data_IF_674073268919
#
_entry.id   IF_674073268919
#
_cell.length_a   1.000
_cell.length_b   1.000
_cell.length_c   1.000
_cell.angle_alpha   90.00
_cell.angle_beta   90.00
_cell.angle_gamma   90.00
#
_symmetry.space_group_name_H-M   'P 1'
#
loop_
_entity.id
_entity.type
_entity.pdbx_description
1 polymer ?
#
# COMPACT_ATOMS: atom_id res chain seq x y z
N UNK A 1 -6.86 5.38 -0.96
CA UNK A 1 -7.93 4.97 -1.88
C UNK A 1 -8.49 6.14 -2.62
N UNK A 2 -8.92 6.98 -1.80
CA UNK A 2 -9.67 8.38 -2.39
C UNK A 2 -8.73 9.12 -3.37
N UNK A 3 -7.47 9.44 -2.93
CA UNK A 3 -6.64 9.94 -4.03
C UNK A 3 -6.47 9.26 -4.81
N UNK A 4 -5.98 7.79 -4.86
CA UNK A 4 -5.41 7.38 -6.20
C UNK A 4 -6.85 7.27 -7.11
N UNK A 5 -8.19 7.05 -6.69
CA UNK A 5 -9.39 6.89 -7.28
C UNK A 5 -9.43 8.34 -7.95
N UNK A 6 -9.36 9.16 -7.95
CA UNK A 6 -8.99 11.30 -8.12
C UNK A 6 -7.80 11.15 -9.38
N UNK A 7 -6.98 10.16 -8.57
CA UNK A 7 -5.48 10.14 -10.03
C UNK A 7 -6.09 9.78 -11.07
N UNK A 8 -6.70 8.62 -10.78
CA UNK A 8 -7.10 7.51 -12.26
C UNK A 8 -8.22 8.13 -13.31
N UNK A 9 -9.08 8.99 -12.30
CA UNK A 9 -10.17 9.38 -13.19
C UNK A 9 -9.70 10.53 -13.75
N UNK A 10 -8.82 11.89 -13.31
CA UNK A 10 -8.58 12.35 -14.25
C UNK A 10 -7.10 12.24 -15.16
N UNK A 11 -6.28 11.12 -14.93
CA UNK A 11 -5.59 10.61 -16.16
C UNK A 11 -6.58 10.15 -16.60
N UNK A 12 -7.99 9.83 -16.95
CA UNK A 12 -8.71 8.81 -17.53
C UNK A 12 -8.18 7.19 -17.71
N UNK A 13 -7.97 7.09 -16.86
CA UNK A 13 -7.41 5.89 -16.51
C UNK A 13 -8.39 4.72 -16.12
N UNK A 14 -8.32 3.28 -16.24
CA UNK A 14 -8.71 2.34 -15.75
C UNK A 14 -9.21 2.61 -14.21
N UNK A 15 -9.80 1.62 -13.28
CA UNK A 15 -9.95 1.66 -11.84
C UNK A 15 -10.16 0.23 -11.92
N UNK A 16 -10.15 -0.75 -12.55
CA UNK A 16 -10.46 -1.98 -12.57
C UNK A 16 -8.59 -2.70 -12.02
N UNK A 17 -8.42 -2.10 -11.83
CA UNK A 17 -6.61 -2.81 -11.55
C UNK A 17 -6.49 -2.63 -9.68
N UNK A 18 -7.15 -1.62 -9.29
CA UNK A 18 -7.36 -0.75 -8.09
C UNK A 18 -8.16 -1.55 -7.05
N UNK A 19 -8.14 -2.53 -6.04
CA UNK A 19 -8.96 -2.25 -5.15
C UNK A 19 -8.76 -2.27 -3.89
N UNK A 20 -9.83 -1.04 -3.84
CA UNK A 20 -10.01 0.33 -2.63
C UNK A 20 -11.06 -0.25 -1.50
N UNK A 21 -9.72 -0.30 -0.79
CA UNK A 21 -10.05 -1.04 0.47
C UNK A 21 -10.95 0.15 1.66
N UNK A 22 -12.38 -0.49 1.68
CA UNK A 22 -13.34 0.37 2.31
C UNK A 22 -13.58 0.11 3.73
N UNK A 23 -13.22 0.50 4.84
CA UNK A 23 -13.73 0.27 6.15
C UNK A 23 -11.93 -0.75 6.61
N UNK A 24 -12.41 -1.45 7.04
CA UNK A 24 -10.89 -2.77 7.46
C UNK A 24 -9.85 -2.33 7.30
N UNK A 25 -9.59 -0.84 7.59
CA UNK A 25 -8.39 -0.45 8.14
C UNK A 25 -7.08 -1.48 8.92
N UNK A 26 -5.94 -1.54 8.20
CA UNK A 26 -4.54 -2.51 8.31
C UNK A 26 -4.97 -3.76 7.82
N UNK A 27 -5.97 -4.10 7.49
CA UNK A 27 -5.95 -5.26 6.02
C UNK A 27 -5.57 -5.21 4.92
N UNK A 28 -5.29 -4.18 4.38
CA UNK A 28 -4.79 -3.76 2.77
C UNK A 28 -3.72 -4.51 2.82
N UNK A 29 -2.39 -4.82 3.44
CA UNK A 29 -1.43 -5.64 3.13
C UNK A 29 -1.55 -7.17 3.29
N UNK A 30 -2.66 -7.32 3.80
CA UNK A 30 -3.17 -9.06 4.23
C UNK A 30 -4.00 -9.62 2.68
N UNK A 31 -4.75 -8.50 2.40
CA UNK A 31 -5.37 -8.44 0.89
C UNK A 31 -4.06 -8.69 0.09
N UNK A 32 -3.73 -7.94 -0.38
CA UNK A 32 -2.68 -7.85 -1.09
C UNK A 32 -1.74 -8.97 -1.07
N UNK A 33 -1.67 -9.77 0.18
CA UNK A 33 -0.97 -10.64 0.38
C UNK A 33 -1.83 -11.94 -0.77
N UNK A 34 -3.20 -12.01 0.04
CA UNK A 34 -3.74 -13.16 -0.57
C UNK A 34 -3.76 -13.31 -1.91
N UNK A 35 -4.00 -12.05 -2.63
CA UNK A 35 -3.75 -11.47 -3.98
C UNK A 35 -2.45 -12.32 -4.62
N UNK A 36 -1.44 -12.03 -4.20
CA UNK A 36 -0.16 -11.79 -4.40
C UNK A 36 0.39 -13.40 -4.43
N UNK A 37 -0.29 -14.31 -3.70
CA UNK A 37 -0.05 -15.66 -3.55
C UNK A 37 -1.18 -16.34 -4.75
N UNK A 38 -1.86 -15.55 -5.60
CA UNK A 38 -2.58 -16.34 -6.36
C UNK A 38 -2.23 -15.58 -8.00
N UNK A 39 -0.95 -14.76 -7.91
CA UNK A 39 -1.21 -14.04 -9.15
C UNK A 39 0.62 -13.77 -9.30
N UNK A 40 1.06 -14.47 -10.90
CA UNK A 40 1.72 -13.99 -11.02
C UNK A 40 2.42 -12.51 -10.53
N UNK A 41 1.34 -11.74 -11.45
CA UNK A 41 1.26 -9.90 -11.67
C UNK A 41 2.12 -9.02 -9.76
N UNK A 42 2.99 -8.14 -10.14
CA UNK A 42 3.30 -7.64 -9.42
C UNK A 42 2.50 -6.45 -8.36
N UNK A 43 2.22 -6.91 -7.67
CA UNK A 43 1.21 -6.25 -6.26
C UNK A 43 1.71 -5.13 -5.54
N UNK A 44 1.43 -4.05 -5.62
CA UNK A 44 1.41 -2.89 -4.72
C UNK A 44 0.48 -2.88 -3.93
N UNK A 45 0.96 -2.94 -2.36
CA UNK A 45 0.09 -2.72 -1.66
C UNK A 45 0.48 -1.34 -0.85
N UNK A 46 -0.45 -0.34 -1.22
CA UNK A 46 -0.01 1.87 -0.34
C UNK A 46 -1.30 1.20 1.08
N UNK A 47 -0.43 1.43 2.15
CA UNK A 47 -0.84 1.40 3.21
C UNK A 47 -0.66 2.83 3.62
N UNK A 48 -1.51 3.28 5.06
CA UNK A 48 -0.88 4.25 5.73
C UNK A 48 0.17 3.38 6.99
N UNK A 49 0.83 4.65 7.80
CA UNK A 49 1.48 4.45 9.08
C UNK A 49 0.04 4.04 10.03
N UNK A 50 -0.53 4.58 10.07
CA UNK A 50 -1.93 4.18 11.29
C UNK A 50 -1.89 3.03 10.91
N UNK A 51 -2.46 2.18 9.79
CA UNK A 51 -3.16 1.26 9.04
C UNK A 51 -2.54 0.44 9.26
N UNK A 52 -0.83 -0.06 9.20
CA UNK A 52 0.22 -0.50 9.32
C UNK A 52 0.45 -0.72 10.77
N UNK A 53 0.48 -0.35 11.58
CA UNK A 53 0.50 0.26 12.87
C UNK A 53 -0.35 -0.91 13.90
N UNK A 54 -1.82 -1.19 13.34
CA UNK A 54 -3.45 -1.49 13.59
C UNK A 54 -3.19 -3.09 13.51
N UNK A 55 -1.80 -3.63 12.58
CA UNK A 55 -2.22 -4.89 12.56
C UNK A 55 -0.49 -5.21 11.63
N UNK A 56 0.12 -4.67 12.51
CA UNK A 56 1.75 -4.56 12.39
C UNK A 56 2.17 -6.32 12.17
N UNK A 57 1.62 -7.37 13.04
CA UNK A 57 1.54 -8.89 13.16
C UNK A 57 1.73 -9.49 11.65
N UNK A 58 0.94 -8.88 10.57
CA UNK A 58 1.09 -9.30 9.36
C UNK A 58 1.92 -9.10 8.69
N UNK A 59 2.92 -8.27 9.07
CA UNK A 59 4.16 -7.89 8.17
C UNK A 59 4.74 -9.14 8.28
N UNK A 60 5.22 -9.83 9.57
CA UNK A 60 5.74 -11.26 9.97
C UNK A 60 5.44 -11.94 8.65
N UNK A 61 4.11 -12.53 8.83
CA UNK A 61 3.60 -13.13 7.23
C UNK A 61 3.94 -12.81 5.81
N UNK A 62 4.02 -11.67 5.93
CA UNK A 62 4.53 -10.91 4.57
C UNK A 62 6.11 -11.66 4.46
N UNK A 63 6.79 -11.17 5.30
CA UNK A 63 7.92 -11.17 4.97
C UNK A 63 8.67 -12.94 5.26
N UNK A 64 7.58 -13.86 5.96
CA UNK A 64 8.04 -15.01 5.59
C UNK A 64 7.60 -15.74 4.56
N UNK A 65 6.77 -15.40 3.60
CA UNK A 65 6.44 -15.98 2.59
C UNK A 65 7.50 -15.57 1.53
N UNK A 66 8.41 -14.47 1.75
CA UNK A 66 9.19 -14.24 1.07
C UNK A 66 8.87 -14.27 -0.53
N UNK A 67 7.43 -13.34 -0.91
CA UNK A 67 6.83 -13.08 -2.29
C UNK A 67 7.67 -11.95 -2.88
N UNK A 68 8.21 -12.68 -4.20
CA UNK A 68 9.52 -11.42 -5.02
C UNK A 68 8.37 -10.50 -5.69
N UNK A 69 6.92 -10.80 -6.18
CA UNK A 69 6.30 -9.91 -6.35
C UNK A 69 5.29 -8.92 -5.74
N UNK A 70 5.55 -8.75 -4.34
CA UNK A 70 4.80 -7.81 -3.18
C UNK A 70 5.84 -6.94 -3.20
N UNK A 71 4.85 -5.46 -3.57
CA UNK A 71 5.30 -4.61 -3.28
C UNK A 71 4.76 -3.36 -1.90
N UNK A 72 5.43 -3.16 -0.80
CA UNK A 72 4.86 -2.62 0.55
C UNK A 72 5.13 -0.93 0.44
N UNK A 73 4.32 -0.48 0.14
CA UNK A 73 4.45 1.55 0.27
C UNK A 73 3.55 1.83 1.72
N UNK A 74 3.98 2.40 2.48
CA UNK A 74 3.59 3.21 3.53
C UNK A 74 3.82 4.28 3.11
N UNK A 75 3.01 5.26 3.77
CA UNK A 75 2.61 6.60 3.56
C UNK A 75 2.63 7.07 4.96
N UNK A 76 3.83 7.36 5.54
CA UNK A 76 3.66 7.92 6.58
C UNK A 76 3.69 9.47 7.02
N UNK A 77 2.22 9.87 7.45
CA UNK A 77 1.87 11.39 8.16
C UNK A 77 1.88 11.69 9.51
N UNK A 78 2.13 10.29 10.08
CA UNK A 78 2.38 10.47 11.89
C UNK A 78 0.85 10.73 12.18
N UNK A 79 -0.20 10.62 11.36
CA UNK A 79 -1.75 10.60 11.72
C UNK A 79 -2.60 9.78 11.25
N UNK A 80 -4.16 9.41 12.14
CA UNK A 80 -5.16 8.89 11.11
C UNK A 80 -5.93 9.59 10.79
N UNK A 81 -5.20 9.97 9.36
CA UNK A 81 -6.02 11.37 9.01
C UNK A 81 -7.40 10.93 9.05
N UNK A 82 -7.95 9.50 8.60
CA UNK A 82 -9.05 9.01 7.51
C UNK A 82 -10.33 8.85 8.87
N UNK A 83 -9.71 8.84 10.11
CA UNK A 83 -10.82 8.41 11.65
C UNK A 83 -10.62 10.10 12.82
N UNK A 84 -10.20 10.71 12.20
CA UNK A 84 -10.00 11.65 13.21
C UNK A 84 -8.87 13.05 13.54
N UNK A 85 -7.80 12.11 12.82
CA UNK A 85 -6.31 13.09 12.78
C UNK A 85 -5.42 12.49 13.97
N UNK A 86 -5.89 11.76 15.28
CA UNK A 86 -4.99 11.59 15.88
C UNK A 86 -3.81 10.76 15.69
N UNK A 87 -2.91 11.19 16.44
CA UNK A 87 -1.58 11.18 16.12
C UNK A 87 -1.05 9.73 16.43
N UNK A 88 -0.21 9.22 15.45
CA UNK A 88 -0.13 8.03 15.60
C UNK A 88 1.70 7.71 15.80
N UNK A 89 2.01 6.69 16.46
CA UNK A 89 3.49 6.40 16.73
C UNK A 89 4.57 6.22 15.21
N UNK A 90 4.30 6.21 14.73
CA UNK A 90 5.10 6.33 13.60
C UNK A 90 6.66 6.56 13.22
N UNK A 91 6.32 7.93 13.89
CA UNK A 91 7.68 8.86 14.10
C UNK A 91 8.75 8.29 15.15
N UNK A 92 8.19 7.82 16.47
CA UNK A 92 8.74 7.70 17.58
C UNK A 92 9.18 6.01 17.22
N UNK A 93 8.48 5.53 16.02
CA UNK A 93 8.84 3.60 16.14
C UNK A 93 9.15 3.71 14.20
N UNK A 94 10.79 3.14 14.17
CA UNK A 94 11.29 2.79 12.91
C UNK A 94 10.29 1.54 12.70
N UNK A 95 9.46 2.33 11.41
CA UNK A 95 8.49 1.14 10.45
C UNK A 95 9.43 0.50 10.07
N UNK A 96 10.71 0.76 9.00
CA UNK A 96 11.81 0.18 8.31
C UNK A 96 12.20 -0.55 9.35
N UNK A 97 12.60 -0.45 10.43
CA UNK A 97 13.36 -1.70 11.03
C UNK A 97 12.49 -2.88 11.65
N UNK A 98 11.46 -2.64 11.67
CA UNK A 98 9.32 -3.75 11.59
C UNK A 98 10.06 -4.37 10.88
N UNK A 99 9.81 -3.99 9.25
CA UNK A 99 10.18 -4.44 8.45
C UNK A 99 11.28 -5.46 7.81
N UNK A 100 12.30 -4.98 8.15
CA UNK A 100 13.97 -5.86 8.72
C UNK A 100 13.65 -6.98 9.29
N UNK A 101 12.98 -6.49 10.23
CA UNK A 101 12.97 -7.69 11.75
C UNK A 101 11.82 -8.48 11.14
N UNK A 102 10.54 -8.36 10.38
CA UNK A 102 9.64 -9.15 10.06
C UNK A 102 10.35 -9.92 8.45
N UNK A 103 11.77 -9.74 8.31
CA UNK A 103 12.57 -10.65 7.26
C UNK A 103 11.82 -9.80 5.97
N UNK A 104 11.68 -8.90 5.89
CA UNK A 104 10.85 -8.16 4.10
C UNK A 104 12.86 -8.17 3.39
N UNK A 105 12.64 -8.62 2.33
CA UNK A 105 13.99 -8.67 1.51
C UNK A 105 14.74 -7.53 1.13
N UNK A 106 13.79 -6.28 0.69
CA UNK A 106 14.61 -5.10 0.07
C UNK A 106 13.78 -3.68 0.87
N UNK A 107 13.94 -3.48 2.33
CA UNK A 107 13.45 -2.00 3.14
C UNK A 107 14.35 -1.03 2.72
N UNK A 108 13.75 0.00 2.45
CA UNK A 108 13.79 1.43 2.12
C UNK A 108 12.58 2.24 2.88
N UNK A 109 13.62 3.43 3.72
CA UNK A 109 12.65 3.99 4.78
C UNK A 109 12.97 5.71 5.24
N UNK A 110 11.84 5.95 4.76
CA UNK A 110 11.69 7.59 5.21
C UNK A 110 12.08 8.71 4.05
N UNK A 111 11.52 7.69 3.05
CA UNK A 111 11.70 8.80 1.48
C UNK A 111 10.72 10.27 1.80
N UNK A 112 11.57 11.13 1.21
CA UNK A 112 10.99 12.22 1.28
C UNK A 112 10.80 13.24 0.41
N UNK A 113 11.40 13.30 -0.91
CA UNK A 113 12.04 13.72 -1.95
C UNK A 113 10.99 12.95 -3.45
N UNK A 114 10.59 13.73 -4.15
CA UNK A 114 10.36 13.04 -5.09
C UNK A 114 11.19 12.37 -6.02
N UNK A 115 12.71 12.52 -6.25
CA UNK A 115 13.83 11.87 -6.93
C UNK A 115 13.69 10.74 -6.42
N UNK A 116 14.01 10.72 -5.23
CA UNK A 116 14.32 9.71 -4.38
C UNK A 116 13.31 8.55 -4.30
N UNK A 117 11.99 8.78 -3.74
CA UNK A 117 10.84 7.88 -4.37
C UNK A 117 10.65 7.52 -5.51
N UNK A 118 11.07 7.92 -6.86
CA UNK A 118 10.76 7.61 -8.32
C UNK A 118 11.99 6.94 -8.31
N UNK A 119 13.12 6.90 -7.72
CA UNK A 119 14.62 6.36 -7.90
C UNK A 119 14.68 4.60 -7.69
N UNK A 120 13.63 4.28 -6.26
CA UNK A 120 13.46 3.51 -5.75
C UNK A 120 12.70 2.63 -5.73
N UNK A 121 11.49 3.01 -6.45
CA UNK A 121 10.32 2.70 -7.71
C UNK A 121 10.75 1.68 -8.19
N UNK A 122 11.58 2.68 -9.08
CA UNK A 122 12.27 2.05 -10.30
C UNK A 122 12.86 0.74 -9.87
N UNK A 123 13.40 0.90 -8.60
CA UNK A 123 14.76 -0.14 -8.69
C UNK A 123 14.08 -1.25 -7.77
N UNK A 124 12.72 -0.77 -7.47
CA UNK A 124 11.85 -2.05 -6.47
C UNK A 124 11.16 -2.99 -8.08
N UNK A 125 10.92 -2.17 -8.70
CA UNK A 125 10.07 -3.00 -10.00
C UNK A 125 10.91 -3.61 -11.05
N UNK A 126 12.18 -3.38 -11.04
CA UNK A 126 13.48 -4.20 -11.71
C UNK A 126 13.95 -5.00 -11.31
N UNK A 127 13.78 -5.16 -9.80
CA UNK A 127 14.38 -6.36 -9.11
C UNK A 127 13.54 -7.71 -9.07
N UNK A 128 13.98 -8.80 -9.29
CA UNK A 128 13.15 -9.75 -8.80
C UNK A 128 13.16 -10.46 -7.92
N UNK A 129 13.58 -9.88 -6.43
CA UNK A 129 13.18 -10.77 -5.08
C UNK A 129 12.34 -10.01 -4.62
N UNK A 130 12.40 -10.07 -3.07
CA UNK A 130 10.74 -9.45 -2.36
C UNK A 130 10.65 -10.55 -1.54
N UNK A 131 9.70 -9.82 -0.47
CA UNK A 131 8.74 -8.77 -0.22
C UNK A 131 10.24 -7.54 -0.39
N UNK A 132 9.36 -6.00 -0.90
CA UNK A 132 10.09 -4.56 -1.16
C UNK A 132 9.26 -4.12 0.22
N UNK A 133 9.45 -3.38 1.11
CA UNK A 133 8.82 -2.63 2.19
C UNK A 133 9.25 -0.82 1.79
N UNK A 134 8.93 -0.42 1.34
CA UNK A 134 8.86 1.29 1.32
C UNK A 134 8.49 2.30 1.92
N UNK A 135 9.04 3.12 2.81
CA UNK A 135 8.56 4.24 3.49
C UNK A 135 8.62 5.26 3.02
N UNK A 136 7.41 6.16 2.64
CA UNK A 136 7.52 7.79 2.22
C UNK A 136 7.09 8.57 3.34
N UNK A 137 7.31 9.24 3.59
CA UNK A 137 7.48 10.37 4.75
C UNK A 137 6.18 11.61 3.64
N UNK A 138 5.01 11.77 4.01
CA UNK A 138 4.26 12.49 3.82
C UNK A 138 3.57 13.80 4.58
N UNK A 139 2.84 14.87 4.02
CA UNK A 139 2.16 16.04 4.62
C UNK A 139 0.77 15.25 5.40
N UNK A 140 0.87 15.83 6.87
CA UNK A 140 -0.81 15.67 7.26
C UNK A 140 -1.16 15.90 6.54
N UNK A 141 -2.65 15.72 6.97
CA UNK A 141 -4.11 16.33 6.70
C UNK A 141 -4.86 15.34 4.50
N UNK A 142 -5.61 15.91 4.66
CA UNK A 142 -6.24 15.74 2.75
C UNK A 142 -6.66 16.85 2.43
N UNK A 143 -6.36 16.93 1.24
CA UNK A 143 -7.14 18.33 0.35
C UNK A 143 -8.58 18.09 0.46
N UNK A 144 -9.30 19.18 0.65
CA UNK A 144 -10.40 20.01 1.34
C UNK A 144 -11.24 19.55 0.75
N UNK A 145 -11.09 19.29 -0.62
CA UNK A 145 -12.39 18.74 -1.78
C UNK A 145 -12.47 16.99 -2.40
N UNK A 146 -11.62 16.36 -1.60
CA UNK A 146 -11.58 15.23 -2.30
C UNK A 146 -12.49 14.15 -2.12
N UNK A 147 -12.89 13.49 -3.49
CA UNK A 147 -13.77 12.72 -3.74
C UNK A 147 -14.03 11.73 -3.13
N UNK A 148 -15.04 10.82 -2.83
CA UNK A 148 -15.01 9.27 -3.06
C UNK A 148 -15.13 8.44 -3.85
N UNK A 149 -14.64 7.03 -4.32
CA UNK A 149 -15.27 6.05 -4.89
C UNK A 149 -16.89 6.18 -5.24
N UNK A 150 -17.23 6.15 -6.97
CA UNK A 150 -18.68 5.56 -6.64
C UNK A 150 -19.22 4.60 -6.75
N UNK A 151 -18.38 3.23 -7.08
CA UNK A 151 -18.58 2.55 -7.01
C UNK A 151 -18.92 1.60 -5.49
N UNK A 152 -19.81 0.78 -5.10
CA UNK A 152 -19.77 0.28 -3.97
C UNK A 152 -18.92 -0.56 -3.66
N UNK A 153 -18.54 -1.30 -2.63
CA UNK A 153 -17.26 -1.70 -2.34
C UNK A 153 -17.35 -3.35 -2.99
N UNK A 154 -18.47 -4.08 -3.13
CA UNK A 154 -18.37 -5.15 -3.31
C UNK A 154 -18.36 -5.08 -5.11
N UNK A 155 -18.49 -3.97 -6.23
CA UNK A 155 -18.47 -3.62 -6.87
C UNK A 155 -17.00 -3.51 -7.35
N UNK A 156 -16.35 -2.97 -6.78
CA UNK A 156 -14.78 -3.04 -6.94
C UNK A 156 -14.22 -3.99 -6.69
N UNK A 157 -14.54 -4.91 -5.82
CA UNK A 157 -14.19 -6.12 -5.62
C UNK A 157 -14.11 -7.11 -7.00
N UNK A 158 -15.82 -7.25 -7.17
CA UNK A 158 -16.16 -7.51 -8.17
C UNK A 158 -15.34 -7.52 -9.85
N UNK A 159 -15.10 -5.98 -10.06
CA UNK A 159 -14.64 -5.83 -10.93
C UNK A 159 -12.88 -5.92 -10.85
N UNK A 160 -12.16 -5.99 -10.07
CA UNK A 160 -11.09 -5.97 -9.60
C UNK A 160 -10.56 -7.51 -9.89
N UNK A 161 -11.74 -8.77 -9.65
CA UNK A 161 -11.01 -10.01 -9.57
C UNK A 161 -11.24 -10.49 -10.96
N UNK A 162 -12.48 -9.82 -11.80
CA UNK A 162 -12.53 -10.29 -12.74
C UNK A 162 -11.53 -9.70 -13.81
N UNK A 163 -10.75 -8.69 -13.60
CA UNK A 163 -9.42 -8.26 -14.14
C UNK A 163 -8.69 -9.30 -14.03
N UNK A 164 -7.87 -9.66 -12.98
CA UNK A 164 -7.00 -10.71 -12.34
C UNK A 164 -7.36 -11.77 -12.92
N UNK A 165 -8.58 -12.47 -12.87
CA UNK A 165 -8.89 -13.82 -13.68
C UNK A 165 -8.84 -13.80 -14.94
N UNK A 166 -9.35 -12.90 -15.61
CA UNK A 166 -8.33 -12.96 -17.28
C UNK A 166 -7.25 -12.55 -17.86
N UNK A 167 -6.12 -13.26 -16.70
CA UNK A 167 -4.68 -13.12 -17.11
C UNK A 167 -4.15 -13.93 -16.29
N UNK A 168 -4.93 -16.02 -16.72
CA UNK A 168 -4.53 -16.89 -16.17
C UNK A 168 -4.89 -17.97 -17.75
#
# INVERSE_FOLDING_TARGET
SRELYEIRIKKNEKTNNDFLTVGSMGHASQIALGVCLNSKKRIICIDGDGAFLMHMGGASTIGNLKLKNFIHIVLNNGSHDSVGGQPTSAFSTSLAKIAIACDYKNVVGSLRTKKNILKNLELCLKKKTGPHFIEIIVKKGSRDNLGRPKEKPIQNKNNFFKNIKNDY
#
